data_IF_101912921399
#
_entry.id   IF_101912921399
#
_cell.length_a   1.000
_cell.length_b   1.000
_cell.length_c   1.000
_cell.angle_alpha   90.00
_cell.angle_beta   90.00
_cell.angle_gamma   90.00
#
_symmetry.space_group_name_H-M   'P 1'
#
loop_
_entity.id
_entity.type
_entity.pdbx_description
1 polymer ?
#
# COMPACT_ATOMS: atom_id res chain seq x y z
N UNK A 1 -11.83 -11.79 -8.58
CA UNK A 1 -10.77 -12.13 -9.41
C UNK A 1 -10.07 -12.76 -10.08
N UNK A 2 -11.27 -13.49 -11.00
CA UNK A 2 -10.99 -13.53 -12.21
C UNK A 2 -10.24 -13.27 -13.56
N UNK A 3 -11.63 -11.40 -13.37
CA UNK A 3 -11.37 -10.30 -14.02
C UNK A 3 -9.65 -9.81 -13.77
N UNK A 4 -9.10 -9.51 -12.56
CA UNK A 4 -7.90 -9.11 -12.43
C UNK A 4 -6.54 -9.95 -12.71
N UNK A 5 -6.85 -10.86 -12.35
CA UNK A 5 -5.77 -11.77 -13.23
C UNK A 5 -5.94 -11.96 -14.78
N UNK A 6 -7.32 -11.91 -15.45
CA UNK A 6 -7.13 -11.27 -17.01
C UNK A 6 -6.95 -10.09 -17.49
N UNK A 7 -7.01 -9.19 -16.94
CA UNK A 7 -6.42 -7.70 -17.15
C UNK A 7 -4.31 -8.00 -16.73
N UNK A 8 -4.58 -8.76 -16.07
CA UNK A 8 -2.66 -9.01 -15.68
C UNK A 8 -2.09 -9.63 -16.41
N UNK A 9 -2.72 -10.69 -17.01
CA UNK A 9 -1.99 -11.68 -18.24
C UNK A 9 -1.96 -10.82 -19.62
N UNK A 10 -3.03 -10.16 -19.38
CA UNK A 10 -3.20 -9.13 -20.51
C UNK A 10 -2.16 -8.28 -20.89
N UNK A 11 -1.81 -7.44 -19.58
CA UNK A 11 -0.83 -6.58 -19.36
C UNK A 11 0.67 -7.18 -19.43
N UNK A 12 0.82 -8.31 -19.03
CA UNK A 12 2.01 -8.98 -19.48
C UNK A 12 2.17 -9.21 -20.96
N UNK A 13 1.25 -9.93 -21.08
CA UNK A 13 1.41 -10.15 -22.60
C UNK A 13 1.45 -8.96 -23.39
N UNK A 14 1.35 -7.65 -23.31
CA UNK A 14 1.70 -6.13 -23.81
C UNK A 14 2.71 -5.68 -23.54
N UNK A 15 3.45 -5.70 -22.58
CA UNK A 15 5.25 -5.37 -22.53
C UNK A 15 5.68 -6.81 -23.08
N UNK A 16 5.69 -7.94 -23.13
CA UNK A 16 6.24 -9.10 -24.00
C UNK A 16 6.34 -8.23 -25.37
N UNK A 17 5.04 -8.16 -26.17
CA UNK A 17 4.99 -7.59 -27.27
C UNK A 17 5.76 -6.35 -27.39
N UNK A 18 6.14 -5.20 -26.46
CA UNK A 18 6.47 -3.65 -26.36
C UNK A 18 8.28 -4.45 -25.82
N UNK A 19 9.00 -5.27 -25.90
CA UNK A 19 9.89 -5.58 -25.60
C UNK A 19 10.11 -5.11 -23.96
N UNK A 20 9.38 -5.55 -23.47
CA UNK A 20 9.34 -4.73 -21.81
C UNK A 20 9.37 -5.80 -21.11
N UNK A 21 10.60 -5.64 -19.95
CA UNK A 21 10.29 -6.94 -18.93
C UNK A 21 9.03 -6.90 -18.16
N UNK A 22 9.49 -8.10 -17.90
CA UNK A 22 8.13 -8.40 -16.85
C UNK A 22 8.80 -8.82 -15.78
N UNK A 23 8.48 -8.30 -14.11
CA UNK A 23 8.41 -8.70 -13.16
C UNK A 23 8.35 -9.77 -12.53
N UNK A 24 8.87 -10.79 -12.05
CA UNK A 24 7.93 -11.94 -11.53
C UNK A 24 7.11 -11.70 -9.93
N UNK A 25 7.84 -10.58 -9.20
CA UNK A 25 7.13 -10.48 -8.18
C UNK A 25 6.09 -9.77 -8.31
N UNK A 26 5.69 -8.44 -9.54
CA UNK A 26 4.56 -8.27 -9.79
C UNK A 26 3.61 -9.29 -10.27
N UNK A 27 4.01 -9.90 -11.12
CA UNK A 27 2.79 -11.12 -11.48
C UNK A 27 2.35 -12.05 -10.40
N UNK A 28 3.65 -12.62 -9.21
CA UNK A 28 3.15 -13.06 -8.26
C UNK A 28 2.37 -12.58 -7.23
N UNK A 29 2.24 -11.13 -7.11
CA UNK A 29 1.67 -10.00 -6.52
C UNK A 29 0.05 -10.07 -6.96
N UNK A 30 0.33 -10.57 -8.14
CA UNK A 30 -0.95 -10.33 -8.88
C UNK A 30 -2.03 -11.65 -8.78
N UNK A 31 -1.61 -12.35 -8.90
CA UNK A 31 -2.42 -14.08 -8.69
C UNK A 31 -2.52 -14.33 -7.01
N UNK A 32 -1.71 -13.48 -6.20
CA UNK A 32 -1.94 -13.99 -4.69
C UNK A 32 -2.88 -12.99 -4.24
N UNK A 33 -2.84 -11.99 -5.06
CA UNK A 33 -4.27 -11.05 -4.09
C UNK A 33 -5.11 -10.91 -3.42
N UNK A 34 -5.70 -12.26 -4.61
CA UNK A 34 -7.89 -12.13 -3.77
C UNK A 34 -7.52 -12.65 -2.10
N UNK A 35 -6.28 -13.78 -2.49
CA UNK A 35 -6.18 -14.40 -1.38
C UNK A 35 -5.58 -13.61 0.21
N UNK A 36 -4.58 -12.74 0.20
CA UNK A 36 -4.58 -11.63 0.52
C UNK A 36 -5.53 -11.13 1.02
N UNK A 37 -6.56 -10.40 0.08
CA UNK A 37 -7.85 -9.71 0.63
C UNK A 37 -8.64 -10.81 1.56
N UNK A 38 -8.95 -12.22 1.06
CA UNK A 38 -10.33 -12.94 1.91
C UNK A 38 -9.07 -13.31 3.22
N UNK A 39 -7.85 -12.98 3.58
CA UNK A 39 -7.59 -13.45 4.96
C UNK A 39 -7.41 -12.15 5.83
N UNK A 40 -7.30 -10.58 4.85
CA UNK A 40 -7.16 -9.63 5.93
C UNK A 40 -8.43 -9.18 6.13
N UNK A 41 -9.71 -9.50 5.39
CA UNK A 41 -10.81 -9.32 5.55
C UNK A 41 -11.23 -10.43 6.96
N UNK A 42 -11.24 -11.34 6.88
CA UNK A 42 -11.62 -11.78 8.34
C UNK A 42 -10.85 -11.51 9.64
N UNK A 43 -9.50 -11.12 9.24
CA UNK A 43 -8.56 -10.50 10.06
C UNK A 43 -9.20 -9.28 10.90
N UNK A 44 -9.81 -8.15 10.05
CA UNK A 44 -10.35 -7.46 10.15
C UNK A 44 -11.56 -7.63 10.98
N UNK A 45 -12.34 -8.12 10.30
CA UNK A 45 -13.96 -8.56 11.09
C UNK A 45 -13.47 -9.36 12.59
N UNK A 46 -12.29 -10.16 12.73
CA UNK A 46 -12.13 -10.61 14.16
C UNK A 46 -11.59 -9.37 15.30
N UNK A 47 -11.70 -7.99 14.71
CA UNK A 47 -11.28 -7.01 15.51
C UNK A 47 -9.74 -6.80 15.42
N UNK A 48 -8.97 -7.04 14.50
CA UNK A 48 -7.32 -6.76 14.28
C UNK A 48 -7.42 -5.69 13.34
N UNK A 49 -6.64 -4.75 14.13
CA UNK A 49 -5.87 -3.58 13.17
C UNK A 49 -5.65 -3.42 11.33
N UNK A 50 -6.07 -2.85 11.17
CA UNK A 50 -6.34 -2.29 9.54
C UNK A 50 -4.89 -2.79 8.91
N UNK A 51 -3.46 -2.19 8.97
CA UNK A 51 -2.35 -2.54 8.99
C UNK A 51 -1.37 -4.05 9.53
N UNK A 52 -1.73 -3.58 10.86
CA UNK A 52 -1.08 -5.59 11.28
C UNK A 52 -1.79 -6.08 10.84
N UNK A 53 -3.30 -6.79 10.21
CA UNK A 53 -3.77 -7.54 9.67
C UNK A 53 -3.60 -7.86 8.13
N UNK A 54 -3.04 -6.66 7.72
CA UNK A 54 -2.86 -6.73 6.01
C UNK A 54 -1.22 -7.67 6.24
N UNK A 55 -0.53 -6.93 7.19
CA UNK A 55 0.70 -7.54 6.96
C UNK A 55 0.85 -9.22 7.29
N UNK A 56 -0.17 -9.75 8.46
CA UNK A 56 -0.29 -10.83 8.53
C UNK A 56 -1.03 -11.63 7.86
N UNK A 57 -2.04 -11.15 7.15
CA UNK A 57 -2.55 -12.11 5.93
C UNK A 57 -1.53 -12.26 4.04
N UNK A 58 -0.59 -11.40 4.62
CA UNK A 58 0.48 -11.39 3.46
C UNK A 58 1.39 -11.97 3.77
N UNK A 59 1.96 -12.19 5.11
CA UNK A 59 3.16 -13.29 5.37
C UNK A 59 1.53 -14.85 5.47
N UNK A 60 0.79 -15.06 6.31
CA UNK A 60 -0.24 -16.26 5.80
C UNK A 60 0.09 -16.52 4.22
N UNK A 61 -0.54 -15.77 3.79
CA UNK A 61 -0.37 -16.31 1.63
C UNK A 61 1.03 -16.57 1.46
N UNK A 62 2.05 -15.78 1.67
CA UNK A 62 3.49 -16.30 1.41
C UNK A 62 3.54 -17.36 1.83
N UNK A 63 3.97 -17.76 2.84
CA UNK A 63 4.10 -19.34 3.79
C UNK A 63 3.59 -20.49 3.60
N UNK A 64 2.08 -20.46 2.81
CA UNK A 64 1.24 -21.28 2.27
C UNK A 64 2.13 -21.08 0.58
N UNK A 65 1.89 -20.45 0.06
CA UNK A 65 2.49 -20.31 -1.21
C UNK A 65 3.69 -20.43 -1.83
N UNK A 66 4.73 -19.63 -1.13
CA UNK A 66 5.67 -19.97 -1.65
C UNK A 66 6.91 -21.23 -1.55
N UNK A 67 6.61 -21.73 -1.00
CA UNK A 67 7.11 -23.13 -1.63
C UNK A 67 6.32 -24.08 -3.01
N UNK A 68 5.18 -24.07 -3.35
CA UNK A 68 4.17 -24.26 -4.40
C UNK A 68 4.84 -23.91 -5.42
N UNK A 69 5.00 -22.41 -5.30
CA UNK A 69 5.13 -21.90 -6.35
C UNK A 69 6.93 -21.19 -6.71
N UNK A 70 7.49 -22.07 -6.07
CA UNK A 70 9.13 -21.67 -6.03
C UNK A 70 9.71 -20.23 -5.86
N UNK A 71 8.81 -19.07 -4.79
CA UNK A 71 9.09 -17.74 -4.66
C UNK A 71 10.34 -17.88 -4.11
N UNK A 72 11.09 -17.13 -4.33
CA UNK A 72 12.20 -16.82 -3.68
C UNK A 72 12.07 -15.85 -2.49
N UNK A 73 12.95 -15.91 -1.63
CA UNK A 73 12.99 -14.33 -0.56
C UNK A 73 13.22 -12.92 -1.27
N UNK A 74 13.76 -13.02 -2.40
CA UNK A 74 13.81 -11.57 -2.47
C UNK A 74 12.45 -11.48 -3.75
N UNK A 75 12.11 -12.32 -4.77
CA UNK A 75 10.51 -12.11 -4.66
C UNK A 75 9.59 -12.00 -3.76
N UNK A 76 9.90 -12.40 -2.52
CA UNK A 76 8.80 -12.77 -1.53
C UNK A 76 8.78 -10.99 -1.25
N UNK A 77 9.77 -10.72 -1.03
CA UNK A 77 10.17 -9.25 -0.47
C UNK A 77 9.65 -8.18 -1.48
N UNK A 78 9.72 -8.38 -2.61
CA UNK A 78 9.25 -7.35 -3.68
C UNK A 78 7.83 -7.50 -3.72
N UNK A 79 7.22 -9.05 -3.68
CA UNK A 79 5.64 -8.56 -3.60
C UNK A 79 5.06 -8.58 -2.10
N UNK A 80 5.66 -8.55 -1.00
CA UNK A 80 5.18 -7.69 0.10
C UNK A 80 5.38 -6.32 0.02
N UNK A 81 6.34 -5.36 -0.60
CA UNK A 81 6.53 -4.20 -1.00
C UNK A 81 5.53 -3.29 -1.66
N UNK A 82 4.76 -4.38 -2.71
CA UNK A 82 3.89 -3.56 -3.78
C UNK A 82 2.41 -4.28 -2.99
N UNK A 83 2.18 -4.91 -2.18
CA UNK A 83 0.81 -5.21 -1.45
C UNK A 83 0.57 -4.37 -0.31
N UNK A 84 1.78 -4.16 0.25
CA UNK A 84 2.36 -3.04 1.78
C UNK A 84 1.99 -1.57 1.30
N UNK A 85 1.99 -0.81 0.37
CA UNK A 85 1.97 0.32 -0.49
C UNK A 85 0.11 0.55 -0.75
N UNK A 86 -0.27 -0.56 -0.80
CA UNK A 86 -2.13 -0.10 -0.91
C UNK A 86 -2.85 0.51 -0.64
N UNK A 87 -2.48 0.38 0.93
CA UNK A 87 -3.24 1.48 1.67
C UNK A 87 -2.74 2.70 1.47
N UNK A 88 -1.51 2.56 1.73
CA UNK A 88 -0.53 3.64 1.20
C UNK A 88 -1.44 4.83 0.18
N UNK A 89 -1.85 4.40 -0.47
CA UNK A 89 -2.72 5.22 -1.25
C UNK A 89 -3.97 5.80 -1.22
N UNK A 90 -4.58 5.36 -0.25
CA UNK A 90 -5.53 5.46 0.34
C UNK A 90 -5.21 7.28 1.05
N UNK A 91 -4.12 7.32 1.69
CA UNK A 91 -3.66 8.65 2.62
C UNK A 91 -3.17 9.86 1.32
N UNK A 92 -4.35 10.65 1.00
CA UNK A 92 -3.84 11.86 0.00
C UNK A 92 -3.76 13.02 0.78
N UNK A 93 -3.72 12.99 1.76
CA UNK A 93 -3.15 14.08 2.81
C UNK A 93 -1.69 14.56 3.05
N UNK A 94 -1.61 16.09 3.88
CA UNK A 94 0.03 16.38 4.37
C UNK A 94 0.96 15.95 3.33
N UNK A 95 1.98 15.48 3.89
CA UNK A 95 3.18 15.14 3.12
C UNK A 95 3.33 13.74 2.83
N UNK A 96 2.57 12.38 3.38
CA UNK A 96 2.34 11.09 2.92
C UNK A 96 2.47 10.48 1.26
N UNK A 97 1.59 11.53 0.47
CA UNK A 97 1.94 11.76 -0.88
C UNK A 97 2.71 11.65 -1.58
N UNK A 98 4.01 12.85 -1.16
CA UNK A 98 4.84 13.04 -1.05
C UNK A 98 5.97 12.58 -1.04
N UNK A 99 5.79 11.25 0.17
CA UNK A 99 6.79 10.23 0.41
C UNK A 99 6.36 8.83 -0.13
N UNK A 100 5.41 8.94 -0.59
CA UNK A 100 4.99 7.86 -1.39
C UNK A 100 5.62 7.75 -2.72
N UNK A 101 5.41 9.13 -3.48
CA UNK A 101 5.91 9.13 -4.78
C UNK A 101 7.57 8.57 -4.85
N UNK A 102 8.56 8.86 -3.92
CA UNK A 102 9.97 8.77 -3.24
C UNK A 102 10.30 6.78 -2.98
N UNK A 103 9.38 6.11 -2.90
CA UNK A 103 9.31 4.62 -2.38
C UNK A 103 10.06 4.15 -3.72
N UNK A 104 10.86 3.05 -3.66
CA UNK A 104 12.03 2.40 -4.74
C UNK A 104 10.68 1.59 -5.43
N UNK A 105 9.73 1.03 -5.08
CA UNK A 105 8.50 -0.16 -5.54
C UNK A 105 7.10 1.24 -5.82
N UNK A 106 7.55 2.21 -5.63
CA UNK A 106 6.44 3.21 -5.55
C UNK A 106 5.22 3.19 -7.58
N UNK A 107 6.38 2.56 -8.81
CA UNK A 107 5.73 2.73 -10.03
C UNK A 107 5.48 0.85 -10.32
N UNK A 108 5.78 0.48 -9.95
CA UNK A 108 4.90 -1.00 -9.34
C UNK A 108 3.62 -1.25 -8.36
N UNK A 109 3.83 -0.79 -7.09
CA UNK A 109 2.81 -0.41 -6.53
C UNK A 109 1.53 0.21 -7.29
N UNK A 110 1.83 1.43 -7.53
CA UNK A 110 1.14 1.83 -8.53
C UNK A 110 0.06 1.39 -9.56
N UNK A 111 1.05 0.45 -10.55
CA UNK A 111 0.76 -0.18 -11.83
C UNK A 111 -0.78 -1.41 -11.32
N UNK A 112 -0.27 -1.56 -10.41
CA UNK A 112 -1.13 -2.59 -9.50
C UNK A 112 -2.42 -2.28 -8.59
N UNK A 113 -2.08 -1.06 -8.52
CA UNK A 113 -3.36 0.37 -8.04
C UNK A 113 -4.62 0.48 -9.37
N UNK A 114 -3.94 0.77 -10.32
CA UNK A 114 -4.82 0.68 -11.62
C UNK A 114 -5.24 -0.29 -12.07
N UNK A 115 -4.29 -1.76 -11.91
CA UNK A 115 -5.37 -3.14 -11.53
C UNK A 115 -6.51 -3.14 -11.16
N UNK A 116 -6.29 -3.08 -9.52
CA UNK A 116 -7.48 -3.07 -8.95
C UNK A 116 -8.72 -1.71 -9.09
N UNK A 117 -8.47 -1.15 -9.85
CA UNK A 117 -9.60 0.00 -10.00
C UNK A 117 -9.84 -0.69 -11.53
N UNK A 118 -9.15 -0.87 -12.45
CA UNK A 118 -9.79 -1.55 -13.85
C UNK A 118 -10.16 -2.68 -13.81
N UNK A 119 -10.27 -3.23 -12.45
CA UNK A 119 -11.08 -4.83 -12.14
C UNK A 119 -12.23 -4.23 -11.65
N UNK A 120 -12.41 -3.03 -10.96
CA UNK A 120 -13.70 -3.08 -10.27
C UNK A 120 -13.45 -3.34 -8.50
N UNK A 121 -12.21 -3.90 -7.90
CA UNK A 121 -12.22 -3.76 -7.03
C UNK A 121 -11.98 -2.69 -6.00
N UNK A 122 -11.68 -1.45 -6.08
CA UNK A 122 -11.22 0.16 -6.14
C UNK A 122 -12.13 1.17 -6.61
N UNK A 123 -12.53 2.44 -6.61
CA UNK A 123 -12.68 3.29 -7.21
C UNK A 123 -12.07 3.86 -7.92
N UNK A 124 -12.07 3.80 -9.23
CA UNK A 124 -11.30 4.66 -10.61
C UNK A 124 -10.86 6.06 -10.08
N UNK A 125 -11.49 6.80 -9.35
CA UNK A 125 -11.43 8.16 -8.99
C UNK A 125 -9.90 8.05 -8.00
N UNK A 126 -9.96 6.84 -7.22
CA UNK A 126 -8.57 7.21 -6.42
C UNK A 126 -6.83 6.85 -7.60
N UNK A 127 -7.25 5.92 -8.39
CA UNK A 127 -6.35 5.52 -9.19
C UNK A 127 -6.00 6.83 -10.45
N UNK A 128 -7.43 7.45 -10.48
CA UNK A 128 -6.98 8.84 -11.84
C UNK A 128 -5.94 9.70 -11.06
N UNK A 129 -6.84 9.83 -9.12
CA UNK A 129 -6.09 10.78 -9.03
C UNK A 129 -4.40 10.69 -8.82
N UNK A 130 -3.84 9.29 -8.55
CA UNK A 130 -2.50 9.18 -8.37
C UNK A 130 -1.73 9.47 -9.40
N UNK A 131 -2.50 9.26 -10.87
CA UNK A 131 -2.20 9.41 -12.15
C UNK A 131 -1.60 10.77 -12.63
N UNK A 132 -2.60 11.87 -11.75
CA UNK A 132 -2.38 13.17 -12.24
C UNK A 132 -1.51 13.37 -10.94
N UNK A 133 -1.34 13.48 -10.26
CA UNK A 133 -0.70 13.90 -8.89
C UNK A 133 0.56 13.44 -9.61
N UNK A 134 1.17 12.30 -10.06
CA UNK A 134 2.71 12.49 -10.41
C UNK A 134 3.24 13.09 -11.65
N UNK A 135 1.88 13.82 -12.52
CA UNK A 135 2.13 14.20 -13.57
C UNK A 135 2.27 16.18 -13.26
N UNK A 136 1.53 16.49 -12.59
CA UNK A 136 1.39 18.14 -11.85
C UNK A 136 2.62 18.39 -11.78
N UNK A 137 2.94 19.73 -11.47
CA UNK A 137 3.89 20.82 -10.58
C UNK A 137 3.38 20.88 -9.12
N UNK A 138 4.35 21.08 -8.20
CA UNK A 138 4.30 21.23 -7.30
C UNK A 138 3.31 22.34 -6.70
N UNK A 139 2.99 23.50 -7.17
CA UNK A 139 1.78 24.10 -7.05
C UNK A 139 0.53 23.40 -7.18
N UNK A 140 0.23 22.64 -8.49
CA UNK A 140 -0.63 22.08 -8.82
C UNK A 140 -0.87 20.57 -7.56
N UNK A 141 -0.11 19.96 -7.37
CA UNK A 141 0.17 18.86 -6.26
C UNK A 141 -0.41 19.31 -4.82
N UNK A 142 -0.10 20.52 -4.25
CA UNK A 142 -0.53 20.80 -3.09
C UNK A 142 -2.04 21.56 -3.30
N UNK A 143 -2.18 21.68 -4.43
CA UNK A 143 -3.85 21.88 -4.57
C UNK A 143 -4.51 20.87 -4.87
N UNK A 144 -4.50 19.35 -4.87
CA UNK A 144 -5.11 18.43 -4.86
C UNK A 144 -4.92 17.62 -3.64
N UNK A 145 -3.87 18.09 -2.34
CA UNK A 145 -4.12 17.48 -1.67
C UNK A 145 -5.30 17.22 -0.28
N UNK A 146 -6.04 16.68 -0.05
CA UNK A 146 -6.84 16.36 0.90
C UNK A 146 -6.73 16.83 2.08
N UNK A 147 -7.96 17.15 3.02
CA UNK A 147 -7.63 17.93 4.16
C UNK A 147 -7.78 16.54 4.94
N UNK A 148 -5.99 16.90 5.69
CA UNK A 148 -6.19 15.58 7.14
C UNK A 148 -7.71 15.46 8.15
N UNK A 149 -7.61 14.61 7.99
CA UNK A 149 -8.64 14.10 9.32
C UNK A 149 -8.52 14.03 10.76
N UNK A 150 -9.40 14.39 11.06
CA UNK A 150 -9.62 15.08 12.87
C UNK A 150 -8.74 14.08 13.61
N UNK A 151 -9.09 13.07 13.10
CA UNK A 151 -7.93 11.78 14.28
C UNK A 151 -6.63 11.62 14.19
N UNK A 152 -6.37 12.08 13.18
CA UNK A 152 -4.68 12.59 12.67
C UNK A 152 -4.17 13.88 13.71
N UNK A 153 -4.98 14.90 13.32
CA UNK A 153 -4.15 15.85 14.47
C UNK A 153 -4.27 15.49 15.58
N UNK A 154 -4.72 14.78 16.15
CA UNK A 154 -4.83 14.19 17.85
C UNK A 154 -3.97 13.44 17.81
N UNK A 155 -3.48 12.21 16.78
CA UNK A 155 -1.85 11.96 17.01
C UNK A 155 -0.95 12.47 16.99
N UNK A 156 -0.95 13.36 16.31
CA UNK A 156 0.19 14.53 16.13
C UNK A 156 0.56 15.36 17.29
N UNK A 157 -0.32 15.85 17.94
CA UNK A 157 -0.54 16.76 19.00
C UNK A 157 0.05 15.55 20.30
N UNK A 158 -0.64 14.56 20.66
CA UNK A 158 -0.01 13.54 21.36
C UNK A 158 1.39 13.08 21.47
N UNK A 159 2.31 13.06 20.09
CA UNK A 159 3.51 12.97 20.28
C UNK A 159 4.64 14.08 20.36
N UNK A 160 3.58 15.34 20.57
CA UNK A 160 4.40 16.33 20.52
C UNK A 160 4.78 17.13 22.06
N UNK A 161 4.09 16.87 23.04
CA UNK A 161 3.95 16.91 24.10
C UNK A 161 4.85 16.37 24.57
N UNK A 162 6.17 17.14 25.36
CA UNK A 162 7.33 16.63 26.20
C UNK A 162 6.62 16.23 27.31
N UNK A 163 7.82 15.03 27.35
CA UNK A 163 7.20 13.71 29.13
C UNK A 163 7.42 15.40 29.74
N UNK A 164 6.41 15.37 30.51
CA UNK A 164 6.21 16.44 31.59
C UNK A 164 7.46 16.26 32.45
N UNK A 165 8.24 17.07 32.85
CA UNK A 165 9.14 17.34 33.80
C UNK A 165 8.92 16.81 35.03
N UNK A 166 8.84 15.64 35.98
CA UNK A 166 8.46 15.30 37.14
C UNK A 166 9.36 16.17 37.77
N UNK A 167 8.58 17.37 38.58
CA UNK A 167 9.46 17.63 39.81
C UNK A 167 9.51 17.33 40.53
N UNK A 168 11.12 17.03 40.73
CA UNK A 168 11.83 16.20 42.25
C UNK A 168 11.18 17.18 43.19
N UNK A 169 10.27 16.78 44.04
CA UNK A 169 9.85 17.72 45.39
C UNK A 169 10.93 17.12 45.83
N UNK A 170 12.11 17.70 46.16
CA UNK A 170 13.34 17.42 47.69
C UNK A 170 12.57 17.57 48.43
N UNK A 171 12.43 16.58 49.26
CA UNK A 171 11.90 16.14 50.96
C UNK A 171 12.74 17.45 51.55
N UNK A 172 12.69 18.43 52.32
CA UNK A 172 13.42 18.70 53.54
C UNK A 172 13.11 18.24 55.04
N UNK A 173 14.17 17.73 55.47
CA UNK A 173 14.48 17.54 57.18
C UNK A 173 14.08 15.86 57.40
#
# INVERSE_FOLDING_TARGET
GEKFVMLSLKNTDDRIRQDKGVSPGFLFATLLWHEVLAHWEKLKAKGEAKIPALYQAMDTVIDVQGEKLAITRRIAGDIKDIWALQPRFEARAGKRPYALLEQPRFRAGYDFLVLRAESGEIDMELADWWTRFQKVDGEERAEMLQPEQAGEKKRRRRRKKPAGESAATGSPE
#
